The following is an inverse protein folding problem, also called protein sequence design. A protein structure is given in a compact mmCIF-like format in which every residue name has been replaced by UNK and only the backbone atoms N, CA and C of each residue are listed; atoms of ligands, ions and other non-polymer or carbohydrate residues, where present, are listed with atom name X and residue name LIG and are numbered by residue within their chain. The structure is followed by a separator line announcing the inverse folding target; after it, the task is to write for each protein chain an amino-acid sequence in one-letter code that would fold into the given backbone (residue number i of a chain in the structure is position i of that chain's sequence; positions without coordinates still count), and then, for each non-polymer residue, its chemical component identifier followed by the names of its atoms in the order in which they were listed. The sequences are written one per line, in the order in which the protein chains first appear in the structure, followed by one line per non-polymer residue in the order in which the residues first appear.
data_IF_650081689858
#
_entry.id   IF_650081689858
#
_cell.length_a   1.000
_cell.length_b   1.000
_cell.length_c   1.000
_cell.angle_alpha   90.00
_cell.angle_beta   90.00
_cell.angle_gamma   90.00
#
_symmetry.space_group_name_H-M   'P 1'
#
loop_
_entity.id
_entity.type
_entity.pdbx_description
1 polymer ?
#
# COMPACT_ATOMS: atom_id res chain seq x y z
N UNK A 1 -3.36 1.62 -7.17
CA UNK A 1 -4.11 1.50 -6.13
C UNK A 1 -4.10 0.12 -5.95
N UNK A 2 -3.37 -0.59 -4.66
CA UNK A 2 -3.93 -1.53 -4.19
C UNK A 2 -4.11 -1.92 -2.44
N UNK A 3 -4.66 -2.43 -1.84
CA UNK A 3 -4.91 -3.03 -0.95
C UNK A 3 -4.24 -4.19 -0.44
N UNK A 4 -3.82 -4.54 0.86
CA UNK A 4 -3.69 -5.64 1.25
C UNK A 4 -3.53 -5.97 2.78
N UNK A 5 -4.38 -7.06 2.81
CA UNK A 5 -4.32 -7.67 4.16
C UNK A 5 -3.54 -9.13 5.35
N UNK A 6 -2.82 -8.87 6.08
CA UNK A 6 -2.53 -9.73 7.15
C UNK A 6 -3.29 -10.76 7.35
N UNK A 7 -3.78 -11.89 6.68
CA UNK A 7 -4.12 -13.71 7.04
C UNK A 7 -5.49 -13.85 7.16
N UNK A 8 -6.37 -14.55 6.14
CA UNK A 8 -7.40 -15.05 6.53
C UNK A 8 -7.47 -16.44 5.18
N UNK A 9 -7.66 -17.60 5.47
CA UNK A 9 -7.35 -18.51 4.31
C UNK A 9 -8.76 -18.85 3.25
N UNK A 10 -8.34 -17.87 2.12
CA UNK A 10 -8.77 -18.08 0.76
C UNK A 10 -8.37 -17.23 -0.06
N UNK A 11 -7.71 -17.48 -1.17
CA UNK A 11 -7.01 -17.07 -2.61
C UNK A 11 -5.55 -16.66 -2.76
N UNK A 12 -4.83 -16.99 -3.84
CA UNK A 12 -3.21 -16.54 -3.46
C UNK A 12 -3.13 -16.45 -5.02
N UNK A 13 -2.28 -14.65 -4.82
CA UNK A 13 -0.93 -15.23 -6.19
C UNK A 13 -0.17 -14.21 -5.75
N UNK A 14 0.54 -14.94 -4.59
CA UNK A 14 2.42 -14.68 -4.93
C UNK A 14 2.74 -15.04 -3.61
N UNK A 15 2.09 -14.61 -2.20
CA UNK A 15 2.94 -14.31 -1.24
C UNK A 15 1.97 -14.81 -0.23
N UNK A 16 0.16 -15.03 -0.22
CA UNK A 16 -0.09 -15.22 0.90
C UNK A 16 -0.98 -13.69 1.56
N UNK A 17 -1.00 -12.70 0.82
CA UNK A 17 -1.72 -11.64 0.78
C UNK A 17 -2.80 -11.58 0.15
N UNK A 18 -4.46 -11.43 1.25
CA UNK A 18 -5.34 -10.69 0.32
C UNK A 18 -4.88 -9.35 -0.29
N UNK A 19 -5.49 -9.46 -1.48
CA UNK A 19 -5.49 -7.92 -1.77
C UNK A 19 -6.92 -8.03 -2.87
N UNK A 20 -7.34 -6.90 -3.02
CA UNK A 20 -7.94 -5.54 -3.59
C UNK A 20 -7.86 -4.29 -4.50
N UNK A 21 -8.30 -4.19 -5.30
CA UNK A 21 -8.10 -3.38 -5.97
C UNK A 21 -9.00 -2.26 -6.43
N UNK A 22 -8.89 -0.62 -6.06
CA UNK A 22 -9.64 0.48 -7.31
C UNK A 22 -9.94 0.23 -8.71
N UNK A 23 -11.24 0.28 -9.07
CA UNK A 23 -11.56 0.50 -10.42
C UNK A 23 -11.57 -1.26 -10.59
N UNK A 24 -11.30 -2.29 -9.97
CA UNK A 24 -11.28 -3.61 -10.21
C UNK A 24 -12.82 -3.92 -8.98
N UNK A 25 -12.19 -3.87 -8.20
CA UNK A 25 -12.96 -4.22 -6.84
C UNK A 25 -13.77 -3.26 -5.93
N UNK A 26 -13.51 -2.44 -6.55
CA UNK A 26 -13.95 -1.10 -6.13
C UNK A 26 -14.27 -0.20 -7.21
N UNK A 27 -15.28 0.71 -7.06
CA UNK A 27 -15.56 2.14 -8.59
C UNK A 27 -14.51 2.89 -8.78
N UNK A 28 -14.20 3.23 -10.36
CA UNK A 28 -12.83 3.66 -10.80
C UNK A 28 -13.30 4.94 -9.92
N UNK A 29 -12.25 5.93 -9.91
CA UNK A 29 -12.77 7.40 -9.72
C UNK A 29 -12.85 7.93 -8.95
N UNK A 30 -12.59 6.90 -7.21
CA UNK A 30 -13.40 7.64 -6.06
C UNK A 30 -11.59 8.46 -5.42
N UNK A 31 -12.22 9.52 -4.64
CA UNK A 31 -11.67 10.62 -4.07
C UNK A 31 -10.55 9.71 -2.87
N UNK A 32 -9.29 10.55 -2.95
CA UNK A 32 -7.88 9.90 -1.99
C UNK A 32 -9.16 9.67 -0.64
N UNK A 33 -9.18 10.58 -0.10
CA UNK A 33 -10.03 10.30 0.97
C UNK A 33 -11.11 8.80 1.37
N UNK A 34 -11.79 8.86 0.52
CA UNK A 34 -12.59 7.74 0.66
C UNK A 34 -11.62 6.09 0.20
N UNK A 35 -10.71 6.59 -0.53
CA UNK A 35 -10.27 5.25 -0.69
C UNK A 35 -9.15 4.95 0.65
N UNK A 36 -8.81 5.73 1.16
CA UNK A 36 -8.01 6.03 2.67
C UNK A 36 -8.71 5.43 3.24
N UNK A 37 -10.35 5.84 3.52
CA UNK A 37 -11.32 5.56 4.38
C UNK A 37 -11.88 3.70 4.44
N UNK A 38 -12.02 3.59 3.00
CA UNK A 38 -11.97 2.06 2.22
C UNK A 38 -10.61 1.07 3.25
N UNK A 39 -9.57 1.72 3.28
CA UNK A 39 -8.69 1.12 3.47
C UNK A 39 -8.54 0.75 5.02
N UNK A 40 -8.76 2.14 5.41
CA UNK A 40 -8.75 1.89 7.09
C UNK A 40 -10.09 1.21 7.81
N UNK A 41 -11.43 1.30 7.08
CA UNK A 41 -12.53 0.57 7.57
C UNK A 41 -12.12 -0.90 7.07
N UNK A 42 -11.58 -1.73 6.30
CA UNK A 42 -11.34 -3.23 6.08
C UNK A 42 -10.14 -3.31 6.70
N UNK A 43 -9.27 -2.85 7.52
CA UNK A 43 -8.17 -3.00 8.24
C UNK A 43 -6.72 -3.30 7.06
N UNK A 44 -6.86 -2.49 6.00
CA UNK A 44 -5.68 -2.93 4.63
C UNK A 44 -4.79 -2.01 4.65
N UNK A 45 -3.55 -2.34 4.19
CA UNK A 45 -2.51 -1.53 4.11
C UNK A 45 -2.29 -1.08 2.79
N UNK A 46 -2.43 0.21 2.54
CA UNK A 46 -2.59 1.17 0.85
C UNK A 46 -1.60 0.57 0.11
N UNK A 47 -0.99 0.35 -1.19
CA UNK A 47 -0.48 0.77 -1.76
C UNK A 47 -0.73 1.41 -2.79
N UNK A 48 0.16 2.47 -2.71
CA UNK A 48 -0.44 3.75 -4.20
C UNK A 48 1.32 4.38 -4.58
N UNK A 49 1.86 4.90 -5.66
CA UNK A 49 2.38 5.45 -6.31
C UNK A 49 2.26 7.60 -5.79
N UNK A 50 1.31 7.53 -5.58
CA UNK A 50 0.39 8.53 -5.17
C UNK A 50 0.84 9.51 -4.08
N UNK A 51 1.73 10.82 -4.03
CA UNK A 51 2.45 11.37 -2.58
C UNK A 51 0.94 11.75 -1.73
N UNK A 52 -0.22 12.41 -2.20
CA UNK A 52 -1.14 12.93 -1.61
C UNK A 52 -1.88 12.44 -0.92
N UNK A 53 -1.82 10.97 -0.82
CA UNK A 53 -2.20 10.49 0.72
C UNK A 53 -1.32 10.61 1.52
N UNK A 54 0.00 11.59 1.58
CA UNK A 54 1.36 11.51 2.95
C UNK A 54 0.18 12.99 3.21
N UNK A 55 -0.28 13.80 2.41
CA UNK A 55 -1.22 15.26 2.81
C UNK A 55 -1.86 14.76 3.59
N UNK A 56 -3.00 13.70 3.25
CA UNK A 56 -4.13 13.11 4.13
C UNK A 56 -3.98 12.35 5.69
N UNK A 57 -2.95 12.13 5.84
CA UNK A 57 -2.00 11.51 7.25
C UNK A 57 -1.08 12.34 7.77
N UNK A 58 -0.34 13.34 7.52
CA UNK A 58 0.51 14.23 7.93
C UNK A 58 -0.15 14.86 8.33
N UNK A 59 -0.70 16.14 7.89
CA UNK A 59 -1.15 17.20 7.88
C UNK A 59 -2.75 17.33 8.48
N UNK A 60 -3.54 16.25 7.77
CA UNK A 60 -5.03 16.26 8.16
C UNK A 60 -5.35 15.03 9.30
N UNK A 61 -4.55 14.65 9.70
CA UNK A 61 -4.35 13.29 10.56
C UNK A 61 -5.47 12.26 10.34
N UNK A 62 -5.41 12.16 8.91
CA UNK A 62 -6.50 10.95 8.97
C UNK A 62 -5.88 9.73 9.44
N UNK A 63 -7.16 8.49 10.04
CA UNK A 63 -6.69 7.53 10.03
C UNK A 63 -6.39 6.16 9.11
N UNK A 64 -5.55 5.65 9.39
CA UNK A 64 -4.65 4.76 8.52
C UNK A 64 -4.43 3.46 9.22
N UNK A 65 -4.57 2.63 8.50
CA UNK A 65 -3.94 0.74 8.97
C UNK A 65 -2.43 0.78 8.46
N UNK A 66 -1.87 1.67 7.61
CA UNK A 66 -0.86 1.78 6.98
C UNK A 66 -0.95 2.00 5.38
N UNK A 67 0.32 2.71 4.92
CA UNK A 67 0.22 3.00 3.60
C UNK A 67 1.64 2.96 3.17
N UNK A 68 1.75 1.93 1.98
CA UNK A 68 3.29 1.66 1.55
C UNK A 68 3.01 2.86 0.10
N UNK A 69 3.92 4.02 0.49
CA UNK A 69 4.25 4.74 -1.09
C UNK A 69 5.73 3.96 -1.55
N UNK A 70 5.06 3.80 -3.13
CA UNK A 70 6.03 2.89 -4.23
C UNK A 70 6.53 4.47 -4.73
N UNK A 71 7.64 4.62 -4.53
CA UNK A 71 8.58 5.84 -5.57
C UNK A 71 9.82 5.52 -5.99
N UNK A 72 9.61 4.35 -6.82
CA UNK A 72 10.55 3.52 -7.92
C UNK A 72 10.77 4.40 -9.29
N UNK A 73 11.34 4.18 -10.08
CA UNK A 73 11.30 5.02 -11.48
C UNK A 73 10.21 4.52 -12.44
N UNK A 74 9.86 5.30 -13.18
CA UNK A 74 8.53 5.33 -14.07
C UNK A 74 8.99 4.35 -15.00
N UNK A 75 9.51 4.02 -15.25
CA UNK A 75 10.14 2.70 -16.42
C UNK A 75 10.24 1.21 -15.38
N UNK A 76 10.04 1.35 -14.10
CA UNK A 76 10.04 0.16 -13.39
C UNK A 76 8.90 -0.96 -13.43
N UNK A 77 9.65 -2.40 -14.21
CA UNK A 77 8.67 -3.47 -14.58
C UNK A 77 7.95 -3.89 -13.30
N UNK A 78 6.39 -4.38 -13.63
CA UNK A 78 5.60 -5.67 -12.62
C UNK A 78 6.82 -5.99 -11.37
N UNK A 79 7.95 -6.79 -12.55
CA UNK A 79 9.00 -7.41 -11.72
C UNK A 79 9.48 -6.82 -10.18
N UNK A 80 9.99 -5.99 -10.90
CA UNK A 80 10.62 -5.07 -9.90
C UNK A 80 9.95 -4.43 -8.96
N UNK A 81 8.75 -3.76 -9.07
CA UNK A 81 7.64 -3.42 -8.14
C UNK A 81 7.16 -4.46 -7.27
N UNK A 82 7.39 -6.08 -7.60
CA UNK A 82 7.29 -7.13 -6.65
C UNK A 82 8.49 -7.45 -5.74
N UNK A 83 9.14 -7.49 -6.27
CA UNK A 83 10.56 -7.89 -6.08
C UNK A 83 10.74 -6.67 -4.63
N UNK A 84 10.04 -5.27 -4.71
CA UNK A 84 10.61 -4.55 -4.08
C UNK A 84 10.00 -4.41 -2.57
N UNK A 85 8.44 -4.74 -3.18
CA UNK A 85 7.40 -4.75 -2.11
C UNK A 85 7.46 -6.86 -1.46
N UNK A 86 8.02 -7.71 -1.98
CA UNK A 86 8.68 -8.56 -1.31
C UNK A 86 9.70 -8.55 -0.23
N UNK A 87 10.71 -7.70 -0.62
CA UNK A 87 11.93 -7.29 0.24
C UNK A 87 11.32 -6.84 1.39
N UNK A 88 10.41 -5.35 0.98
CA UNK A 88 10.06 -4.59 2.00
C UNK A 88 9.26 -5.37 3.16
N UNK A 89 8.24 -6.50 2.80
CA UNK A 89 7.25 -7.57 3.40
C UNK A 89 8.55 -8.65 4.52
N UNK A 90 9.66 -9.02 3.83
CA UNK A 90 10.60 -9.52 4.49
C UNK A 90 11.28 -8.90 5.82
N UNK A 91 11.59 -7.45 5.88
CA UNK A 91 12.50 -6.86 6.03
C UNK A 91 11.81 -5.74 7.26
N UNK A 92 10.86 -5.41 7.39
CA UNK A 92 9.99 -4.65 7.64
C UNK A 92 8.63 -4.79 8.01
N UNK A 93 8.16 -6.02 8.58
CA UNK A 93 6.56 -6.74 8.48
C UNK A 93 6.00 -6.06 9.85
N UNK A 94 6.88 -5.44 10.78
CA UNK A 94 6.65 -5.02 12.22
C UNK A 94 6.29 -3.50 11.74
N UNK A 95 6.69 -2.66 10.83
CA UNK A 95 6.21 -1.50 10.36
C UNK A 95 5.60 -1.14 9.22
N UNK A 96 4.64 -2.47 8.89
CA UNK A 96 4.02 -2.15 7.82
C UNK A 96 2.50 -1.19 8.17
N UNK A 97 2.36 -0.79 9.58
CA UNK A 97 0.91 -0.44 9.93
C UNK A 97 1.45 1.54 9.94
N UNK A 98 2.32 1.42 9.56
CA UNK A 98 2.75 2.94 9.54
C UNK A 98 2.94 3.54 8.27
N UNK A 99 3.56 4.75 7.64
CA UNK A 99 3.24 5.52 6.59
C UNK A 99 4.78 4.87 5.98
N UNK A 100 5.25 3.89 5.03
CA UNK A 100 6.27 3.45 4.48
C UNK A 100 6.47 4.25 3.04
N UNK A 101 7.55 4.49 2.79
CA UNK A 101 8.12 4.68 1.33
C UNK A 101 9.64 4.08 1.25
N UNK A 102 8.87 3.02 0.11
CA UNK A 102 9.71 2.23 -0.83
C UNK A 102 10.59 3.12 -1.88
N UNK A 103 12.01 3.28 -2.03
CA UNK A 103 12.24 4.02 -2.97
C UNK A 103 13.79 2.91 -3.46
N UNK A 104 14.33 3.47 -4.83
CA UNK A 104 15.23 2.26 -5.22
C UNK A 104 16.66 2.44 -4.09
N UNK A 105 16.85 3.20 -3.23
CA UNK A 105 17.72 3.14 -2.58
C UNK A 105 17.55 2.77 -1.09
N UNK A 106 16.48 2.08 -0.96
CA UNK A 106 16.04 1.20 0.27
C UNK A 106 14.88 2.01 0.89
N UNK A 107 14.38 1.56 2.07
CA UNK A 107 12.83 1.55 2.69
C UNK A 107 13.11 2.99 3.40
N UNK A 108 11.86 4.00 3.73
CA UNK A 108 12.24 4.71 4.64
C UNK A 108 10.53 4.81 5.36
N UNK A 109 10.86 4.26 6.79
CA UNK A 109 9.44 4.41 7.98
C UNK A 109 8.76 6.12 8.19
N UNK A 110 8.16 6.54 8.39
CA UNK A 110 7.30 7.47 8.18
C UNK A 110 6.45 7.75 10.17
#
# INVERSE_FOLDING_TARGET
MKTSRPGSPSFSINHGHDSSRIGRDYPPGLPDREVLDIAHREQRILITNDKDFGDLIFQRELPHTGIILLRLPLDSTAQQKIAALERLFATHQDQLFRYVVVTPRGVRVR
#
